data_IF_700587568901
#
_entry.id   IF_700587568901
#
_cell.length_a   1.000
_cell.length_b   1.000
_cell.length_c   1.000
_cell.angle_alpha   90.00
_cell.angle_beta   90.00
_cell.angle_gamma   90.00
#
_symmetry.space_group_name_H-M   'P 1'
#
loop_
_entity.id
_entity.type
_entity.pdbx_description
1 polymer ?
#
# COMPACT_ATOMS: atom_id res chain seq x y z
N UNK A 1 -28.35 -15.27 43.65
CA UNK A 1 -28.52 -15.98 42.52
C UNK A 1 -28.67 -15.35 41.09
N UNK A 2 -29.27 -14.29 41.31
CA UNK A 2 -29.49 -13.11 40.38
C UNK A 2 -28.05 -12.61 39.81
N UNK A 3 -27.41 -12.33 40.47
CA UNK A 3 -25.97 -11.76 39.57
C UNK A 3 -25.41 -13.08 38.75
N UNK A 4 -25.45 -14.27 38.82
CA UNK A 4 -24.84 -15.40 38.51
C UNK A 4 -25.55 -15.93 37.00
N UNK A 5 -26.58 -15.48 37.12
CA UNK A 5 -27.76 -15.62 36.15
C UNK A 5 -27.62 -13.90 35.15
N UNK A 6 -27.02 -13.36 35.47
CA UNK A 6 -26.28 -11.88 34.91
C UNK A 6 -25.51 -12.56 33.55
N UNK A 7 -24.26 -12.92 34.73
CA UNK A 7 -22.86 -13.41 34.45
C UNK A 7 -23.06 -14.43 33.10
N UNK A 8 -23.91 -15.53 33.56
CA UNK A 8 -24.25 -16.48 32.59
C UNK A 8 -24.52 -16.17 31.22
N UNK A 9 -26.12 -15.37 31.15
CA UNK A 9 -26.54 -14.34 30.36
C UNK A 9 -25.60 -13.65 29.14
N UNK A 10 -24.92 -13.23 29.83
CA UNK A 10 -23.45 -12.16 29.14
C UNK A 10 -22.29 -13.34 28.43
N UNK A 11 -22.02 -14.25 29.55
CA UNK A 11 -20.90 -15.12 28.57
C UNK A 11 -21.99 -15.89 27.57
N UNK A 12 -23.27 -16.60 27.57
CA UNK A 12 -23.68 -17.00 26.38
C UNK A 12 -23.85 -16.10 24.96
N UNK A 13 -24.41 -14.56 25.66
CA UNK A 13 -24.39 -13.58 24.18
C UNK A 13 -22.98 -13.08 23.81
N UNK A 14 -21.71 -13.16 24.62
CA UNK A 14 -20.40 -13.04 23.76
C UNK A 14 -19.99 -14.04 23.09
N UNK A 15 -20.58 -15.70 23.08
CA UNK A 15 -20.31 -16.18 22.42
C UNK A 15 -21.20 -15.99 21.04
N UNK A 16 -22.12 -15.68 20.93
CA UNK A 16 -23.00 -15.61 19.55
C UNK A 16 -22.08 -14.40 18.47
N UNK A 17 -21.09 -13.40 18.75
CA UNK A 17 -20.52 -12.28 18.18
C UNK A 17 -19.38 -13.35 17.21
N UNK A 18 -19.74 -13.05 16.00
CA UNK A 18 -18.91 -13.49 14.87
C UNK A 18 -18.43 -11.77 14.53
N UNK A 19 -17.26 -11.44 14.07
CA UNK A 19 -16.29 -10.64 13.17
C UNK A 19 -16.87 -10.85 11.93
N UNK A 20 -16.86 -9.40 11.18
CA UNK A 20 -17.05 -9.40 10.02
C UNK A 20 -15.91 -10.45 8.92
N UNK A 21 -15.96 -10.73 8.17
CA UNK A 21 -14.91 -11.49 6.92
C UNK A 21 -14.89 -10.47 5.84
N UNK A 22 -13.44 -9.99 5.53
CA UNK A 22 -13.56 -8.61 4.85
C UNK A 22 -13.00 -9.52 3.18
N UNK A 23 -13.70 -9.55 2.27
CA UNK A 23 -13.84 -10.21 1.22
C UNK A 23 -12.51 -9.23 0.20
N UNK A 24 -12.05 -9.85 0.00
CA UNK A 24 -10.79 -9.19 -1.36
C UNK A 24 -12.09 -8.65 -2.33
N UNK A 25 -13.25 -9.32 -2.64
CA UNK A 25 -13.87 -8.68 -3.74
C UNK A 25 -14.06 -7.14 -3.54
N UNK A 26 -14.15 -6.58 -2.04
CA UNK A 26 -14.63 -5.10 -1.79
C UNK A 26 -13.16 -4.48 -2.16
N UNK A 27 -12.21 -5.11 -2.55
CA UNK A 27 -10.96 -4.19 -2.94
C UNK A 27 -10.93 -4.23 -4.60
N UNK A 28 -11.59 -5.50 -5.06
CA UNK A 28 -11.39 -4.83 -6.87
C UNK A 28 -11.25 -3.57 -7.67
N UNK A 29 -12.36 -2.87 -6.80
CA UNK A 29 -12.22 -1.33 -7.65
C UNK A 29 -10.94 -0.41 -7.07
N UNK A 30 -10.43 -0.69 -6.20
CA UNK A 30 -9.04 -0.27 -5.44
C UNK A 30 -7.74 -0.17 -6.12
N UNK A 31 -7.55 1.01 -7.34
CA UNK A 31 -6.34 0.68 -7.85
C UNK A 31 -5.40 1.58 -7.38
N UNK A 32 -4.37 0.88 -7.12
CA UNK A 32 -2.84 1.66 -6.70
C UNK A 32 -2.82 3.07 -7.42
N UNK A 33 -2.62 3.92 -6.83
CA UNK A 33 -2.25 6.08 -7.04
C UNK A 33 -1.20 6.13 -6.53
N UNK A 34 -0.16 6.83 -7.17
CA UNK A 34 0.86 7.70 -6.81
C UNK A 34 0.80 8.60 -5.54
N UNK A 35 0.75 8.47 -4.33
CA UNK A 35 0.56 9.43 -3.11
C UNK A 35 1.57 10.83 -3.47
N UNK A 36 1.88 11.08 -4.27
CA UNK A 36 3.05 11.94 -4.57
C UNK A 36 4.46 11.90 -3.65
N UNK A 37 5.41 12.22 -3.58
CA UNK A 37 6.24 13.09 -2.88
C UNK A 37 5.87 13.10 -1.31
N UNK A 38 4.90 11.91 -0.56
CA UNK A 38 4.59 12.70 0.92
C UNK A 38 5.28 11.96 1.52
N UNK A 39 6.33 12.48 2.38
CA UNK A 39 7.10 12.32 3.61
C UNK A 39 8.45 11.61 3.43
N UNK A 40 8.65 11.27 2.25
CA UNK A 40 9.62 10.07 2.09
C UNK A 40 10.76 10.05 1.07
N UNK A 41 11.98 10.96 1.14
CA UNK A 41 13.01 11.19 0.08
C UNK A 41 13.62 9.87 0.17
N UNK A 42 13.39 8.91 -1.22
CA UNK A 42 14.14 7.62 -1.11
C UNK A 42 15.50 8.44 -1.76
N UNK A 43 17.11 7.56 -1.06
CA UNK A 43 18.19 8.02 -1.96
C UNK A 43 18.23 7.57 -3.32
N UNK A 44 18.71 8.10 -4.13
CA UNK A 44 19.07 7.71 -5.57
C UNK A 44 20.51 7.37 -5.44
N UNK A 45 21.30 6.07 -6.06
CA UNK A 45 22.22 6.13 -5.83
C UNK A 45 22.62 5.79 -6.99
N UNK A 46 21.92 5.36 -8.40
CA UNK A 46 22.67 5.85 -9.51
C UNK A 46 21.79 6.23 -10.50
N UNK A 47 22.39 6.95 -12.09
CA UNK A 47 21.19 7.41 -12.55
C UNK A 47 21.94 7.26 -13.94
N UNK A 48 21.11 6.86 -15.31
CA UNK A 48 21.41 6.88 -16.42
C UNK A 48 20.44 7.17 -17.25
N UNK A 49 21.27 7.67 -18.48
CA UNK A 49 20.39 8.05 -19.42
C UNK A 49 20.83 7.44 -21.05
N UNK A 50 19.52 7.07 -21.73
CA UNK A 50 19.72 6.42 -23.31
C UNK A 50 20.26 6.74 -24.24
N UNK A 51 21.75 7.04 -24.47
CA UNK A 51 22.36 7.99 -25.56
C UNK A 51 21.61 8.65 -26.64
N UNK A 52 20.85 7.59 -27.46
CA UNK A 52 19.94 7.95 -28.31
C UNK A 52 18.66 8.38 -28.52
N UNK A 53 18.55 8.28 -27.06
CA UNK A 53 17.37 8.73 -26.45
C UNK A 53 17.03 9.69 -25.27
N UNK A 54 17.60 10.84 -24.62
CA UNK A 54 17.67 11.35 -23.85
C UNK A 54 16.35 11.17 -22.90
N UNK A 55 15.31 11.14 -23.52
CA UNK A 55 14.17 10.93 -22.73
C UNK A 55 13.68 10.28 -22.13
N UNK A 56 14.73 8.80 -22.27
CA UNK A 56 14.66 7.35 -21.56
C UNK A 56 15.85 7.19 -20.54
N UNK A 57 15.32 7.43 -19.32
CA UNK A 57 15.85 7.63 -18.17
C UNK A 57 15.72 6.42 -17.13
N UNK A 58 16.78 5.93 -16.48
CA UNK A 58 16.71 4.82 -15.06
C UNK A 58 17.21 5.41 -14.17
N UNK A 59 16.74 5.29 -13.15
CA UNK A 59 17.14 5.75 -11.61
C UNK A 59 17.34 4.16 -10.54
N UNK A 60 18.59 4.26 -10.12
CA UNK A 60 18.59 3.20 -9.00
C UNK A 60 18.33 3.85 -7.61
N UNK A 61 17.63 3.35 -6.52
CA UNK A 61 17.32 3.69 -5.32
C UNK A 61 17.84 2.56 -4.48
N UNK A 62 17.97 3.33 -3.44
CA UNK A 62 18.60 2.48 -2.17
C UNK A 62 17.57 1.24 -1.91
N UNK A 63 16.57 1.87 -1.76
CA UNK A 63 15.36 0.79 -1.23
C UNK A 63 13.95 0.68 -2.13
N UNK A 64 13.68 1.64 -3.23
CA UNK A 64 12.82 2.00 -3.88
C UNK A 64 12.94 1.31 -5.24
N UNK A 65 13.56 0.51 -5.49
CA UNK A 65 14.20 -0.96 -6.88
C UNK A 65 14.75 0.82 -7.57
N UNK A 66 14.40 0.27 -8.94
CA UNK A 66 14.74 0.89 -10.76
C UNK A 66 13.58 1.45 -10.78
N UNK A 67 13.71 2.35 -11.14
CA UNK A 67 12.47 3.51 -11.76
C UNK A 67 12.88 3.73 -13.02
N UNK A 68 12.17 3.66 -14.32
CA UNK A 68 11.84 4.84 -16.05
C UNK A 68 11.40 5.37 -16.11
N UNK A 69 11.89 6.73 -16.73
CA UNK A 69 10.99 7.54 -17.63
C UNK A 69 11.18 7.56 -18.89
N UNK A 70 10.12 7.85 -19.76
CA UNK A 70 10.37 7.88 -21.20
C UNK A 70 9.93 9.65 -21.36
N UNK A 71 9.92 10.26 -20.55
CA UNK A 71 9.52 11.59 -21.07
C UNK A 71 10.42 12.55 -19.87
N UNK A 72 11.88 12.38 -20.08
CA UNK A 72 12.73 13.38 -19.31
C UNK A 72 12.74 13.32 -17.95
N UNK A 73 12.27 12.95 -17.10
CA UNK A 73 11.81 12.80 -15.79
C UNK A 73 10.80 13.60 -15.31
N UNK A 74 9.85 13.65 -16.45
CA UNK A 74 8.23 14.16 -15.82
C UNK A 74 7.77 13.50 -15.60
N UNK A 75 7.42 12.16 -15.47
CA UNK A 75 7.06 10.93 -14.61
C UNK A 75 7.75 9.46 -14.85
N UNK A 76 8.09 8.86 -13.82
CA UNK A 76 8.44 7.49 -13.61
C UNK A 76 7.14 6.46 -13.76
N UNK A 77 7.69 5.08 -13.86
CA UNK A 77 7.10 4.15 -14.27
C UNK A 77 8.03 2.90 -13.21
#
# INVERSE_FOLDING_TARGET
>A
MRKLNILLALCTFASLLSAQTISTNQFKNLKPRSIGPAGMSGRVTAIDALHSNPDIIYLGTASGGVWKTENGGSSWL
#
